data_IF_443096897657
#
_entry.id   IF_443096897657
#
_cell.length_a   1.000
_cell.length_b   1.000
_cell.length_c   1.000
_cell.angle_alpha   90.00
_cell.angle_beta   90.00
_cell.angle_gamma   90.00
#
_symmetry.space_group_name_H-M   'P 1'
#
loop_
_entity.id
_entity.type
_entity.pdbx_description
1 polymer ?
#
# COMPACT_ATOMS: atom_id res chain seq x y z
N UNK A 1 -0.23 -31.88 -5.41
CA UNK A 1 -1.08 -30.41 -5.39
C UNK A 1 -0.46 -29.40 -6.38
N UNK A 2 -1.44 -28.61 -6.78
CA UNK A 2 -1.27 -27.37 -7.82
C UNK A 2 -0.90 -26.33 -7.00
N UNK A 3 0.42 -25.36 -6.75
CA UNK A 3 0.37 -24.40 -6.00
C UNK A 3 -0.36 -23.30 -6.15
N UNK A 4 -1.07 -22.68 -4.78
CA UNK A 4 -2.58 -21.41 -5.04
C UNK A 4 -1.77 -20.27 -4.80
N UNK A 5 -1.45 -19.26 -5.49
CA UNK A 5 -1.06 -18.06 -5.20
C UNK A 5 -2.43 -17.07 -5.25
N UNK A 6 -2.46 -16.19 -3.93
CA UNK A 6 -3.24 -15.35 -3.75
C UNK A 6 -2.64 -13.90 -4.39
N UNK A 7 -2.52 -13.53 -5.72
CA UNK A 7 -2.02 -12.55 -6.10
C UNK A 7 -2.48 -10.90 -5.73
N UNK A 8 -3.76 -11.09 -4.92
CA UNK A 8 -4.16 -9.90 -4.44
C UNK A 8 -4.59 -9.40 -2.69
N UNK A 9 -3.70 -9.96 -2.10
CA UNK A 9 -3.97 -9.91 -0.59
C UNK A 9 -3.50 -8.60 -0.12
N UNK A 10 -4.11 -7.86 0.99
CA UNK A 10 -3.97 -6.93 1.93
C UNK A 10 -4.25 -7.59 3.34
N UNK A 11 -3.12 -6.63 4.39
CA UNK A 11 -3.48 -6.52 5.33
C UNK A 11 -4.07 -5.70 6.13
N UNK A 12 -5.56 -6.58 6.00
CA UNK A 12 -6.92 -5.66 6.49
C UNK A 12 -7.00 -5.75 8.19
N UNK A 13 -6.55 -6.42 8.54
CA UNK A 13 -6.44 -7.03 10.08
C UNK A 13 -5.56 -6.46 10.54
N UNK A 14 -4.72 -5.77 10.32
CA UNK A 14 -3.06 -5.05 10.94
C UNK A 14 -3.93 -4.26 12.50
N UNK A 15 -3.41 -4.48 13.82
CA UNK A 15 -3.38 -4.04 15.37
C UNK A 15 -3.98 -2.58 14.91
N UNK A 16 -5.08 -1.99 15.92
CA UNK A 16 -5.46 -1.11 16.41
C UNK A 16 -4.61 0.00 16.09
N UNK A 17 -3.74 0.11 17.20
CA UNK A 17 -2.52 1.15 16.98
C UNK A 17 -1.92 1.85 15.56
N UNK A 18 -1.94 0.86 14.37
CA UNK A 18 -1.79 1.39 13.58
C UNK A 18 -2.50 2.77 12.77
N UNK A 19 -3.65 2.37 12.90
CA UNK A 19 -5.05 2.89 12.55
C UNK A 19 -4.68 4.66 13.55
N UNK A 20 -4.82 4.46 14.74
CA UNK A 20 -4.69 5.40 15.49
C UNK A 20 -3.63 6.23 15.46
N UNK A 21 -2.33 6.10 14.95
CA UNK A 21 -1.45 6.36 14.64
C UNK A 21 -1.69 6.96 13.87
N UNK A 22 -2.46 6.36 12.81
CA UNK A 22 -2.63 7.14 11.22
C UNK A 22 -3.66 8.36 11.31
N UNK A 23 -4.33 8.11 12.37
CA UNK A 23 -5.64 8.96 12.82
C UNK A 23 -4.82 10.57 13.49
N UNK A 24 -3.80 9.97 14.41
CA UNK A 24 -2.73 11.22 14.49
C UNK A 24 -2.07 11.95 13.91
N UNK A 25 -1.67 11.52 13.08
CA UNK A 25 -0.66 11.61 12.09
C UNK A 25 -1.85 12.58 11.08
N UNK A 26 -2.75 12.24 10.47
CA UNK A 26 -3.96 13.35 9.53
C UNK A 26 -4.17 14.28 10.51
N UNK A 27 -4.32 14.08 11.62
CA UNK A 27 -4.55 15.05 13.03
C UNK A 27 -3.69 16.25 12.81
N UNK A 28 -2.10 15.61 12.80
CA UNK A 28 -0.83 16.53 13.17
C UNK A 28 -0.78 17.50 11.66
N UNK A 29 -1.50 17.39 10.44
CA UNK A 29 -1.44 17.85 9.98
C UNK A 29 -1.83 19.57 9.63
N UNK A 30 -2.67 19.98 10.87
CA UNK A 30 -3.18 20.84 11.05
C UNK A 30 -2.59 21.44 12.34
N UNK A 31 -1.75 20.73 13.37
CA UNK A 31 -1.02 20.81 14.35
C UNK A 31 0.54 20.41 14.01
N UNK A 32 1.33 20.56 13.73
CA UNK A 32 2.72 19.86 13.59
C UNK A 32 3.09 19.21 14.86
N UNK A 33 3.02 20.37 16.09
CA UNK A 33 3.10 20.21 17.41
C UNK A 33 2.25 18.45 18.06
N UNK A 34 1.38 18.10 17.52
CA UNK A 34 0.43 17.23 17.58
C UNK A 34 0.77 15.81 17.16
N UNK A 35 1.81 16.03 16.15
CA UNK A 35 2.20 14.84 14.90
C UNK A 35 3.01 13.69 16.20
N UNK A 36 2.18 12.64 15.60
CA UNK A 36 2.82 11.20 16.58
C UNK A 36 4.47 10.93 15.81
N UNK A 37 5.62 10.74 16.55
CA UNK A 37 6.60 10.46 16.17
C UNK A 37 6.51 8.86 15.51
N UNK A 38 7.09 8.45 14.81
CA UNK A 38 7.33 7.11 14.39
C UNK A 38 7.61 5.89 15.21
N UNK A 39 8.61 6.43 16.17
CA UNK A 39 9.01 6.00 17.72
C UNK A 39 7.77 5.87 18.54
N UNK A 40 6.26 6.42 18.48
CA UNK A 40 5.17 6.44 19.05
C UNK A 40 4.75 4.73 18.67
N UNK A 41 4.51 4.64 17.57
CA UNK A 41 4.07 3.60 17.34
C UNK A 41 4.54 1.95 17.64
N UNK A 42 3.66 1.53 18.52
CA UNK A 42 4.31 0.46 19.27
C UNK A 42 3.16 -0.99 18.83
N UNK A 43 3.78 -1.55 18.17
CA UNK A 43 2.86 -2.94 17.42
C UNK A 43 4.03 -4.03 17.84
N UNK A 44 3.42 -5.15 18.86
CA UNK A 44 4.49 -6.65 19.11
C UNK A 44 4.10 -7.73 18.25
N UNK A 45 5.06 -8.29 17.68
CA UNK A 45 4.88 -9.23 17.09
C UNK A 45 4.33 -10.77 17.51
N UNK A 46 3.49 -10.67 18.65
CA UNK A 46 2.68 -11.22 19.17
C UNK A 46 0.98 -10.81 18.69
N UNK A 47 1.25 -9.27 19.02
CA UNK A 47 -0.08 -8.74 18.29
C UNK A 47 0.03 -8.78 16.45
N UNK A 48 1.14 -9.08 15.60
CA UNK A 48 0.83 -9.18 14.53
C UNK A 48 0.56 -10.45 14.05
N UNK A 49 1.09 -11.88 15.20
CA UNK A 49 0.60 -13.24 14.86
C UNK A 49 -0.72 -13.25 14.94
N UNK A 50 -0.92 -12.38 16.26
CA UNK A 50 -2.68 -13.11 16.24
C UNK A 50 -3.86 -12.07 15.21
N UNK A 51 -3.27 -11.02 14.77
CA UNK A 51 -3.92 -10.19 14.02
C UNK A 51 -4.20 -11.04 12.09
N UNK A 52 -3.36 -11.89 12.08
CA UNK A 52 -3.31 -12.74 11.07
C UNK A 52 -3.69 -14.15 11.32
N UNK A 53 -2.70 -15.08 12.59
CA UNK A 53 -3.65 -16.52 12.52
C UNK A 53 -4.78 -16.62 12.97
N UNK A 54 -5.76 -15.04 13.56
CA UNK A 54 -6.96 -15.33 13.78
C UNK A 54 -7.91 -15.38 12.70
N UNK A 55 -7.40 -14.56 11.40
CA UNK A 55 -7.89 -14.06 10.37
C UNK A 55 -7.33 -14.47 8.86
N UNK A 56 -6.91 -13.84 8.30
CA UNK A 56 -5.79 -13.96 6.87
C UNK A 56 -6.06 -15.75 6.87
N UNK A 57 -4.85 -16.05 7.69
CA UNK A 57 -3.81 -17.10 7.65
C UNK A 57 -5.28 -18.23 7.97
N UNK A 58 -5.96 -17.93 8.81
CA UNK A 58 -7.53 -19.17 9.20
C UNK A 58 -8.29 -19.38 7.83
N UNK A 59 -7.95 -17.99 6.63
CA UNK A 59 -9.20 -18.37 5.81
C UNK A 59 -8.31 -18.60 4.30
N UNK A 60 -7.10 -18.53 4.74
CA UNK A 60 -5.84 -19.50 3.63
C UNK A 60 -6.27 -20.63 4.00
N UNK A 61 -5.90 -21.05 4.68
CA UNK A 61 -5.89 -22.55 5.20
C UNK A 61 -7.17 -23.05 4.73
N UNK A 62 -8.46 -22.62 5.64
CA UNK A 62 -9.91 -22.98 4.85
C UNK A 62 -10.27 -22.94 3.12
N UNK A 63 -9.12 -22.07 2.82
CA UNK A 63 -10.00 -21.93 1.07
C UNK A 63 -8.48 -23.03 0.51
N UNK A 64 -7.94 -23.43 1.18
CA UNK A 64 -6.78 -23.83 0.00
C UNK A 64 -6.07 -23.00 -0.62
N UNK A 65 -5.67 -22.00 -0.09
CA UNK A 65 -4.92 -21.01 -1.10
C UNK A 65 -3.42 -21.22 0.25
N UNK A 66 -2.32 -21.41 -0.60
CA UNK A 66 -0.90 -21.65 -0.19
C UNK A 66 0.01 -20.27 -0.10
N UNK A 67 -0.33 -19.22 -0.65
CA UNK A 67 0.52 -17.99 -0.69
C UNK A 67 -0.28 -17.42 -1.22
N UNK A 68 0.19 -16.03 -0.11
CA UNK A 68 -0.74 -14.28 -0.52
C UNK A 68 0.41 -13.16 -0.86
N UNK A 69 0.31 -12.63 -1.94
CA UNK A 69 1.63 -11.45 -2.13
C UNK A 69 0.52 -10.34 -1.43
N UNK A 70 1.56 -10.07 -0.24
CA UNK A 70 0.94 -9.28 0.88
C UNK A 70 1.34 -7.43 0.70
N UNK A 71 0.46 -6.54 0.97
CA UNK A 71 0.32 -5.72 0.58
C UNK A 71 -0.33 -4.76 1.93
N UNK A 72 0.26 -3.70 1.87
CA UNK A 72 -0.49 -2.88 2.65
C UNK A 72 -1.81 -2.48 2.02
N UNK A 73 -2.69 -2.17 3.29
CA UNK A 73 -4.77 -2.33 3.02
C UNK A 73 -4.42 -1.02 1.79
N UNK A 74 -5.65 -1.45 0.91
CA UNK A 74 -5.58 -0.46 -0.02
C UNK A 74 -6.34 0.80 0.19
N UNK A 75 -7.08 0.82 1.46
CA UNK A 75 -7.28 2.59 1.34
C UNK A 75 -6.57 3.32 2.38
N UNK A 76 -5.03 2.59 2.44
CA UNK A 76 -4.10 3.35 3.01
C UNK A 76 -3.12 3.66 2.12
N UNK A 77 -3.30 3.59 0.50
CA UNK A 77 -2.60 4.22 -0.28
C UNK A 77 -3.36 5.69 -0.82
N UNK A 78 -3.93 6.91 0.56
CA UNK A 78 -4.17 7.69 0.28
C UNK A 78 -3.20 8.69 0.29
N UNK A 79 -2.68 8.86 -0.81
CA UNK A 79 -1.25 10.08 -1.08
C UNK A 79 -1.57 10.95 -0.83
N UNK A 80 -2.56 11.72 -1.18
CA UNK A 80 -2.87 12.95 -1.67
C UNK A 80 -3.44 13.65 0.01
N UNK A 81 -2.98 12.86 0.76
CA UNK A 81 -3.84 13.17 2.86
C UNK A 81 -1.97 13.64 2.88
N UNK A 82 -1.49 15.16 3.46
CA UNK A 82 -1.03 15.74 3.48
C UNK A 82 0.27 16.03 2.27
N UNK A 83 1.29 15.98 2.58
CA UNK A 83 2.85 16.45 1.91
C UNK A 83 3.62 15.16 1.24
N UNK A 84 4.59 15.33 0.99
CA UNK A 84 5.09 13.77 0.87
C UNK A 84 5.70 13.05 1.37
N UNK A 85 6.19 13.95 3.04
CA UNK A 85 6.97 13.47 4.48
C UNK A 85 5.82 12.47 5.12
N UNK A 86 4.59 13.03 4.76
CA UNK A 86 3.41 12.57 5.26
C UNK A 86 2.95 10.83 4.76
N UNK A 87 3.51 11.06 3.49
CA UNK A 87 3.16 10.39 2.45
C UNK A 87 4.41 8.89 2.63
N UNK A 88 5.94 9.20 2.73
CA UNK A 88 6.18 8.69 2.13
C UNK A 88 6.79 8.02 4.18
N UNK A 89 6.46 8.34 4.95
CA UNK A 89 6.52 8.08 6.97
C UNK A 89 5.25 6.96 6.65
N UNK A 90 4.33 7.57 5.93
CA UNK A 90 3.31 6.04 6.15
C UNK A 90 3.40 5.20 5.18
N UNK A 91 3.94 5.49 4.20
CA UNK A 91 4.50 3.81 3.12
C UNK A 91 5.49 3.38 3.85
N UNK A 92 6.29 4.13 4.43
CA UNK A 92 7.33 2.96 5.09
C UNK A 92 6.84 2.22 6.05
N UNK A 93 6.44 2.91 7.07
CA UNK A 93 5.38 2.11 8.35
C UNK A 93 4.28 1.12 7.77
N UNK A 94 3.91 0.95 6.83
CA UNK A 94 2.88 -0.03 6.28
C UNK A 94 3.84 -1.15 5.66
N UNK A 95 4.64 -0.98 4.71
CA UNK A 95 5.96 -1.65 4.14
C UNK A 95 6.37 -2.50 5.47
N UNK A 96 6.51 -1.91 6.27
CA UNK A 96 7.91 -2.44 7.58
C UNK A 96 7.07 -3.57 8.23
N UNK A 97 5.31 -3.27 8.24
CA UNK A 97 4.38 -4.22 8.87
C UNK A 97 4.51 -5.28 8.08
N UNK A 98 4.07 -5.20 6.86
CA UNK A 98 3.88 -5.77 5.81
C UNK A 98 4.74 -7.13 5.73
N UNK A 99 5.97 -6.64 5.64
CA UNK A 99 7.91 -7.41 5.49
C UNK A 99 7.80 -8.13 6.91
N UNK A 100 7.58 -7.36 8.29
CA UNK A 100 7.67 -8.22 9.94
C UNK A 100 6.33 -9.41 9.70
N UNK A 101 5.48 -9.45 8.70
CA UNK A 101 4.43 -10.51 8.75
C UNK A 101 5.04 -11.55 8.24
N UNK A 102 5.37 -11.14 6.68
CA UNK A 102 6.32 -12.55 5.54
C UNK A 102 7.08 -12.33 6.96
N UNK A 103 8.05 -12.34 7.89
CA UNK A 103 9.13 -12.53 8.82
C UNK A 103 8.22 -13.57 9.29
N UNK A 104 7.45 -13.26 9.99
CA UNK A 104 6.67 -14.37 11.09
C UNK A 104 6.16 -14.95 10.24
N UNK A 105 5.28 -15.32 8.99
CA UNK A 105 4.90 -16.51 8.63
C UNK A 105 5.31 -16.56 7.21
N UNK A 106 6.72 -17.04 6.70
CA UNK A 106 7.69 -17.28 5.36
C UNK A 106 6.61 -18.07 4.17
N UNK A 107 6.26 -18.67 5.04
CA UNK A 107 5.54 -19.84 4.18
C UNK A 107 4.27 -19.59 3.33
N UNK A 108 3.77 -18.46 3.72
CA UNK A 108 1.76 -17.66 3.45
C UNK A 108 2.22 -16.63 2.92
N UNK A 109 3.12 -15.79 3.38
CA UNK A 109 2.85 -13.88 2.86
C UNK A 109 4.06 -13.86 2.43
N UNK A 110 4.18 -13.16 0.78
CA UNK A 110 5.43 -12.99 0.56
C UNK A 110 5.55 -10.89 0.27
N UNK A 111 5.99 -10.31 0.75
CA UNK A 111 5.63 -8.78 0.85
C UNK A 111 5.58 -8.05 -0.54
N UNK A 112 4.21 -7.35 -0.58
CA UNK A 112 4.38 -6.16 -1.82
C UNK A 112 4.20 -4.90 -1.53
N UNK A 113 5.14 -4.12 -2.20
CA UNK A 113 5.48 -2.68 -1.60
C UNK A 113 4.24 -2.22 -2.51
N UNK A 114 4.56 -0.97 -1.31
CA UNK A 114 3.36 0.37 -1.45
C UNK A 114 4.17 1.86 -1.45
N UNK A 115 4.28 2.77 -2.77
CA UNK A 115 4.70 3.41 -3.29
C UNK A 115 4.48 4.73 -2.60
N UNK A 116 5.40 5.76 -1.78
CA UNK A 116 4.70 7.14 -1.64
C UNK A 116 4.59 7.77 -3.07
N UNK A 117 3.46 7.71 -3.67
CA UNK A 117 2.77 8.41 -4.70
C UNK A 117 2.46 9.72 -4.10
N UNK A 118 3.10 10.91 -3.90
CA UNK A 118 2.44 12.12 -3.43
C UNK A 118 1.91 13.01 -4.76
N UNK A 119 0.87 13.62 -4.93
CA UNK A 119 0.36 14.24 -6.21
C UNK A 119 1.57 15.44 -5.65
N UNK A 120 1.77 15.91 -7.20
CA UNK A 120 2.61 16.85 -7.81
C UNK A 120 4.00 16.96 -6.99
N UNK A 121 4.26 15.41 -7.21
CA UNK A 121 5.86 15.59 -6.46
C UNK A 121 6.60 14.22 -7.19
N UNK A 122 7.60 14.53 -7.92
CA UNK A 122 8.46 13.96 -8.77
C UNK A 122 8.17 12.21 -8.58
N UNK A 123 8.07 11.37 -8.96
CA UNK A 123 8.16 9.65 -8.69
C UNK A 123 9.25 9.03 -8.77
N UNK A 124 10.11 9.48 -9.04
CA UNK A 124 12.13 9.31 -8.58
C UNK A 124 11.93 9.57 -7.00
N UNK A 125 11.17 10.13 -6.23
CA UNK A 125 11.24 10.14 -5.20
C UNK A 125 10.40 9.04 -4.00
N UNK A 126 9.88 8.19 -4.92
CA UNK A 126 9.58 7.01 -4.70
C UNK A 126 10.60 5.66 -4.38
N UNK A 127 11.53 5.87 -5.36
CA UNK A 127 12.69 5.02 -5.08
C UNK A 127 13.47 4.64 -4.23
N UNK A 128 13.82 5.58 -2.93
CA UNK A 128 14.58 4.91 -2.35
C UNK A 128 13.72 3.86 -1.21
N UNK A 129 12.31 3.91 -0.88
CA UNK A 129 11.52 3.34 -0.21
C UNK A 129 10.96 1.89 -1.36
N UNK A 130 11.16 2.22 -2.64
CA UNK A 130 11.12 0.99 -3.65
C UNK A 130 12.26 -0.07 -3.48
N UNK A 131 13.86 0.82 -3.55
CA UNK A 131 14.45 -0.14 -3.29
C UNK A 131 15.02 -0.78 -2.00
N UNK A 132 14.19 0.07 -0.68
CA UNK A 132 14.33 -0.65 0.58
C UNK A 132 13.12 -1.88 0.67
N UNK A 133 12.37 -1.99 0.01
CA UNK A 133 11.43 -2.98 -0.14
C UNK A 133 12.23 -4.22 -0.71
N UNK A 134 12.60 -3.80 -2.06
CA UNK A 134 13.07 -4.82 -2.65
C UNK A 134 14.41 -5.46 -1.89
N UNK A 135 15.47 -4.40 -1.62
CA UNK A 135 16.59 -4.86 -1.45
C UNK A 135 16.99 -5.82 0.13
N UNK A 136 15.50 -5.06 1.20
CA UNK A 136 15.73 -5.22 2.72
C UNK A 136 14.02 -5.75 2.61
N UNK A 137 13.07 -5.96 2.43
CA UNK A 137 12.59 -6.89 2.25
C UNK A 137 11.72 -7.87 1.58
N UNK A 138 12.48 -8.25 0.84
CA UNK A 138 12.41 -9.23 0.03
C UNK A 138 10.75 -8.89 -0.82
N UNK A 139 10.49 -7.50 -1.41
CA UNK A 139 9.10 -7.67 -1.65
C UNK A 139 9.43 -8.09 -3.38
N UNK A 140 8.15 -8.39 -4.10
CA UNK A 140 7.91 -9.40 -5.40
C UNK A 140 7.31 -8.64 -6.22
N UNK A 141 6.69 -7.72 -6.33
CA UNK A 141 6.02 -6.76 -6.48
C UNK A 141 5.66 -5.22 -5.91
N UNK A 142 4.79 -4.52 -6.68
CA UNK A 142 4.39 -3.66 -6.12
C UNK A 142 3.01 -2.76 -6.56
N UNK A 143 2.41 -2.09 -5.96
CA UNK A 143 1.13 -1.70 -6.16
C UNK A 143 1.16 -0.01 -6.42
N UNK A 144 0.59 -0.19 -7.64
CA UNK A 144 0.55 1.68 -7.90
C UNK A 144 -0.87 1.77 -8.31
N UNK A 145 -0.94 2.68 -7.70
CA UNK A 145 -1.66 3.79 -7.78
C UNK A 145 -1.94 4.54 -9.23
N UNK A 146 -3.28 4.48 -9.95
CA UNK A 146 -3.20 5.35 -11.35
C UNK A 146 -3.70 6.69 -10.75
N UNK A 147 -4.31 6.88 -10.02
CA UNK A 147 -4.47 8.11 -9.16
C UNK A 147 -4.27 8.32 -7.93
N UNK A 148 -3.15 8.96 -7.24
CA UNK A 148 -2.66 9.13 -6.35
C UNK A 148 -3.54 10.15 -5.60
N UNK A 149 -3.94 11.57 -6.62
CA UNK A 149 -4.71 12.65 -6.15
C UNK A 149 -6.41 12.48 -5.54
N UNK A 150 -6.17 11.04 -5.06
CA UNK A 150 -7.33 10.47 -4.73
C UNK A 150 -8.62 11.15 -5.51
N UNK A 151 -8.63 10.85 -6.32
CA UNK A 151 -9.85 10.56 -7.52
C UNK A 151 -10.26 12.13 -8.28
N UNK A 152 -9.01 13.00 -8.14
CA UNK A 152 -9.03 14.39 -8.34
C UNK A 152 -8.30 14.78 -9.76
N UNK A 153 -7.44 13.46 -10.07
CA UNK A 153 -6.80 13.23 -11.76
C UNK A 153 -5.87 14.73 -11.47
N UNK A 154 -5.23 14.85 -10.85
CA UNK A 154 -3.88 15.82 -10.47
C UNK A 154 -2.69 15.47 -11.24
N UNK A 155 -2.58 14.17 -11.55
CA UNK A 155 -1.52 13.88 -11.41
C UNK A 155 -1.40 13.28 -12.75
N UNK A 156 -0.48 13.34 -13.83
CA UNK A 156 0.04 12.64 -14.86
C UNK A 156 -0.70 10.91 -15.11
N UNK A 157 -1.52 10.55 -16.28
CA UNK A 157 -1.76 9.32 -16.43
C UNK A 157 -0.07 8.15 -16.40
N UNK A 158 -0.75 7.60 -15.82
CA UNK A 158 0.68 6.20 -15.69
C UNK A 158 1.03 5.93 -16.86
N UNK A 159 0.56 6.56 -18.29
CA UNK A 159 0.91 6.34 -20.19
C UNK A 159 1.77 7.39 -20.09
N UNK A 160 1.69 8.49 -18.94
CA UNK A 160 3.06 9.47 -19.08
C UNK A 160 4.05 9.09 -19.02
N UNK A 161 5.41 10.11 -19.77
CA UNK A 161 6.44 10.06 -19.14
C UNK A 161 6.80 10.16 -17.55
N UNK A 162 6.04 10.80 -17.34
CA UNK A 162 6.63 11.42 -15.55
C UNK A 162 6.64 10.31 -14.80
N UNK A 163 6.41 8.62 -15.08
CA UNK A 163 6.35 7.36 -14.57
C UNK A 163 7.21 6.50 -14.79
N UNK A 164 8.24 7.19 -15.76
CA UNK A 164 8.93 6.19 -16.41
C UNK A 164 10.43 5.95 -15.43
N UNK A 165 10.94 7.08 -14.21
CA UNK A 165 11.79 6.40 -13.26
C UNK A 165 11.30 4.97 -12.41
N UNK A 166 9.83 4.86 -12.13
CA UNK A 166 9.81 4.18 -11.48
C UNK A 166 9.58 2.50 -12.35
N UNK A 167 9.50 2.55 -13.95
CA UNK A 167 9.41 1.81 -14.62
C UNK A 167 10.37 1.19 -14.81
N UNK A 168 12.06 1.80 -14.78
CA UNK A 168 13.09 1.48 -15.03
C UNK A 168 13.12 1.08 -14.29
N UNK A 169 13.11 1.41 -12.85
CA UNK A 169 13.27 0.52 -11.55
C UNK A 169 12.50 -0.97 -11.61
N UNK A 170 11.36 -0.70 -12.06
CA UNK A 170 10.44 -2.24 -12.44
C UNK A 170 11.21 -3.13 -13.31
N UNK A 171 11.68 -2.73 -14.15
CA UNK A 171 12.80 -3.16 -15.08
C UNK A 171 13.73 -3.72 -14.42
N UNK A 172 14.58 -3.01 -13.72
CA UNK A 172 15.94 -3.45 -13.38
C UNK A 172 15.67 -4.30 -12.24
N UNK A 173 14.94 -4.53 -11.71
CA UNK A 173 14.43 -5.85 -10.45
C UNK A 173 13.39 -6.59 -10.91
N UNK A 174 12.99 -6.93 -12.13
CA UNK A 174 12.16 -7.37 -12.58
C UNK A 174 10.55 -7.71 -11.98
N UNK A 175 10.14 -6.38 -11.18
CA UNK A 175 8.77 -6.77 -10.77
C UNK A 175 7.85 -6.09 -11.91
N UNK A 176 6.71 -6.71 -11.29
CA UNK A 176 5.32 -7.04 -12.07
C UNK A 176 4.64 -5.84 -10.83
N UNK A 177 3.83 -4.94 -11.10
CA UNK A 177 3.07 -3.74 -10.52
C UNK A 177 1.47 -4.42 -10.78
N UNK A 178 0.82 -4.46 -9.81
CA UNK A 178 -0.85 -4.38 -9.48
C UNK A 178 -1.24 -2.75 -10.00
N UNK A 179 -2.03 -2.66 -10.75
CA UNK A 179 -2.64 -1.26 -11.01
C UNK A 179 -3.80 -0.93 -10.15
N UNK A 180 -3.77 -0.27 -8.74
CA UNK A 180 -4.40 -0.99 -7.84
C UNK A 180 -4.97 1.03 -7.94
N UNK A 181 -6.58 0.58 -7.49
CA UNK A 181 -7.38 1.78 -7.55
C UNK A 181 -7.32 1.76 -5.90
N UNK A 182 -7.41 3.36 -4.78
CA UNK A 182 -7.76 3.81 -3.75
C UNK A 182 -8.12 4.47 -3.45
N UNK A 183 -8.52 5.17 -2.90
CA UNK A 183 -9.33 6.23 -2.38
C UNK A 183 -9.58 7.22 -3.21
N UNK A 184 -10.65 7.27 -3.66
CA UNK A 184 -11.83 8.13 -4.56
C UNK A 184 -12.42 9.27 -4.05
N UNK A 185 -12.41 10.11 -3.81
CA UNK A 185 -13.03 11.53 -3.02
C UNK A 185 -13.80 12.36 -3.66
N UNK A 186 -13.42 11.88 -5.12
CA UNK A 186 -14.36 13.47 -5.69
C UNK A 186 -15.32 12.78 -5.73
N UNK A 187 -16.87 13.88 -5.95
CA UNK A 187 -18.20 13.36 -5.55
C UNK A 187 -18.70 12.64 -6.94
N UNK A 188 -18.15 13.51 -8.41
CA UNK A 188 -18.26 12.75 -9.55
C UNK A 188 -17.99 10.93 -9.52
N UNK A 189 -17.39 10.42 -9.27
CA UNK A 189 -17.51 8.70 -8.97
C UNK A 189 -18.94 8.18 -8.22
N UNK A 190 -18.80 9.23 -7.01
CA UNK A 190 -20.40 8.64 -6.49
C UNK A 190 -21.95 9.12 -6.90
N UNK A 191 -22.09 9.80 -8.26
CA UNK A 191 -23.06 10.01 -8.51
C UNK A 191 -23.98 9.18 -9.01
N UNK A 192 -23.19 7.84 -9.35
CA UNK A 192 -23.97 6.31 -9.27
C UNK A 192 -23.88 5.33 -8.39
N UNK A 193 -23.53 5.74 -7.04
CA UNK A 193 -22.59 5.42 -5.57
C UNK A 193 -21.31 4.93 -6.07
N UNK A 194 -20.61 4.80 -4.93
CA UNK A 194 -19.28 4.30 -5.02
C UNK A 194 -18.98 2.38 -5.52
N UNK A 195 -18.89 2.64 -6.60
CA UNK A 195 -18.65 1.35 -7.34
C UNK A 195 -17.51 0.80 -7.86
N UNK A 196 -17.08 -0.29 -7.35
CA UNK A 196 -16.02 -1.17 -8.22
C UNK A 196 -15.87 -1.02 -9.39
N UNK A 197 -16.54 -0.66 -10.24
CA UNK A 197 -16.80 -0.37 -12.31
C UNK A 197 -16.33 0.92 -12.41
N UNK A 198 -16.73 1.62 -11.37
CA UNK A 198 -16.01 3.67 -11.62
C UNK A 198 -15.07 3.37 -11.38
N UNK A 199 -14.27 3.04 -10.32
CA UNK A 199 -13.12 2.28 -10.02
C UNK A 199 -11.73 1.78 -11.27
N UNK A 200 -12.32 0.85 -11.70
CA UNK A 200 -11.45 -0.30 -13.03
C UNK A 200 -11.94 0.52 -13.84
N UNK A 201 -12.88 1.14 -14.10
CA UNK A 201 -13.43 1.75 -15.46
C UNK A 201 -12.17 3.01 -15.63
N UNK A 202 -12.24 3.96 -14.66
CA UNK A 202 -11.04 4.54 -14.82
C UNK A 202 -9.76 4.56 -14.77
N UNK A 203 -9.46 3.16 -13.94
CA UNK A 203 -7.92 2.63 -14.00
C UNK A 203 -7.46 2.29 -15.49
N UNK A 204 -9.09 1.74 -16.11
CA UNK A 204 -8.93 1.15 -18.13
C UNK A 204 -8.68 2.11 -18.63
N UNK A 205 -8.90 3.56 -18.36
CA UNK A 205 -9.28 4.82 -19.33
C UNK A 205 -8.01 5.91 -19.31
N UNK A 206 -7.02 5.64 -18.40
CA UNK A 206 -5.87 5.57 -18.17
C UNK A 206 -4.78 5.66 -18.88
#
# INVERSE_FOLDING_TARGET
MSLIIDCHGHYTTAPKALENWRNAQIAGIKDPAASPKVADLKISDDELRESIETNQLKLMKERGSDITLFSPRASFMAHHIGDFNVSSTWAAICNELCYRVSTLFPDHFVPVAMLPQSPGVDPATCIPELEKCVKEYGAVAINLNPDPSGGHWTSPPLTDKHWYPIYEKMVEYDLPAMIHVSTSCNACFHTTGAHYLNADTTAFMQ
#
